data_IF_822624131835
#
_entry.id   IF_822624131835
#
_cell.length_a   1.000
_cell.length_b   1.000
_cell.length_c   1.000
_cell.angle_alpha   90.00
_cell.angle_beta   90.00
_cell.angle_gamma   90.00
#
_symmetry.space_group_name_H-M   'P 1'
#
loop_
_entity.id
_entity.type
_entity.pdbx_description
1 polymer ?
#
# COMPACT_ATOMS: atom_id res chain seq x y z
N UNK A 1 15.65 -65.49 -30.78
CA UNK A 1 14.84 -65.65 -31.24
C UNK A 1 13.34 -65.07 -31.36
N UNK A 2 13.31 -64.41 -32.47
CA UNK A 2 11.96 -63.82 -32.47
C UNK A 2 11.05 -65.24 -33.81
N UNK A 3 9.88 -65.06 -34.19
CA UNK A 3 9.41 -63.98 -34.85
C UNK A 3 7.69 -64.02 -34.68
N UNK A 4 6.82 -63.11 -34.96
CA UNK A 4 5.97 -62.34 -36.11
C UNK A 4 4.88 -61.99 -36.20
N UNK A 5 4.85 -60.96 -36.55
CA UNK A 5 3.85 -60.24 -36.72
C UNK A 5 2.79 -61.17 -38.28
N UNK A 6 1.68 -60.72 -39.13
CA UNK A 6 1.24 -59.52 -39.24
C UNK A 6 -0.24 -60.00 -39.33
N UNK A 7 -1.12 -58.25 -39.49
CA UNK A 7 -2.22 -57.96 -40.59
C UNK A 7 -3.10 -57.68 -40.11
N UNK A 8 -3.27 -56.28 -40.80
CA UNK A 8 -4.89 -55.98 -41.91
C UNK A 8 -5.71 -55.07 -41.49
N UNK A 9 -5.48 -54.08 -41.54
CA UNK A 9 -6.38 -52.76 -42.32
C UNK A 9 -7.91 -53.76 -43.25
N UNK A 10 -8.27 -52.60 -42.85
CA UNK A 10 -8.93 -51.69 -44.57
C UNK A 10 -9.91 -49.95 -43.10
N UNK A 11 -9.85 -49.37 -44.14
CA UNK A 11 -10.10 -47.92 -44.20
C UNK A 11 -11.85 -47.85 -44.08
N UNK A 12 -12.43 -46.96 -43.47
CA UNK A 12 -13.29 -46.18 -44.07
C UNK A 12 -13.75 -44.65 -43.31
N UNK A 13 -13.16 -43.53 -44.04
CA UNK A 13 -14.37 -42.69 -44.34
C UNK A 13 -14.35 -41.46 -43.58
N UNK A 14 -14.64 -40.25 -44.18
CA UNK A 14 -14.37 -38.48 -43.25
C UNK A 14 -15.69 -37.86 -42.65
N UNK A 15 -15.84 -37.93 -41.47
CA UNK A 15 -16.31 -37.43 -40.49
C UNK A 15 -15.94 -36.02 -39.93
N UNK A 16 -17.10 -35.17 -40.10
CA UNK A 16 -16.83 -33.28 -40.11
C UNK A 16 -16.35 -32.83 -39.02
N UNK A 17 -15.56 -31.85 -39.45
CA UNK A 17 -15.39 -31.12 -37.97
C UNK A 17 -16.21 -30.07 -38.01
N UNK A 18 -16.79 -30.32 -36.69
CA UNK A 18 -17.16 -28.38 -36.18
C UNK A 18 -17.42 -29.19 -34.55
N UNK A 19 -16.36 -28.67 -34.13
CA UNK A 19 -16.58 -28.63 -32.44
C UNK A 19 -15.68 -26.97 -32.48
N UNK A 20 -16.83 -26.18 -31.93
CA UNK A 20 -15.59 -24.95 -31.60
C UNK A 20 -15.87 -25.31 -29.83
N UNK A 21 -15.28 -24.19 -29.49
CA UNK A 21 -14.58 -24.65 -28.06
C UNK A 21 -15.98 -24.33 -26.70
N UNK A 22 -15.66 -24.79 -25.87
CA UNK A 22 -16.79 -24.72 -25.15
C UNK A 22 -16.40 -22.92 -24.01
N UNK A 23 -15.57 -22.81 -24.40
CA UNK A 23 -15.20 -21.17 -23.40
C UNK A 23 -15.83 -20.11 -24.45
N UNK A 24 -16.49 -20.74 -25.60
CA UNK A 24 -17.15 -19.54 -26.68
C UNK A 24 -18.22 -19.58 -25.68
N UNK A 25 -19.16 -20.57 -26.12
CA UNK A 25 -20.33 -20.74 -25.62
C UNK A 25 -20.73 -20.23 -24.00
N UNK A 26 -19.85 -20.36 -23.32
CA UNK A 26 -20.21 -19.77 -21.95
C UNK A 26 -19.72 -17.57 -22.00
N UNK A 27 -19.26 -17.43 -22.70
CA UNK A 27 -19.36 -15.81 -23.14
C UNK A 27 -20.46 -15.71 -23.42
N UNK A 28 -20.89 -16.03 -24.37
CA UNK A 28 -22.33 -15.95 -25.05
C UNK A 28 -23.32 -15.65 -24.00
N UNK A 29 -23.42 -16.87 -23.42
CA UNK A 29 -24.31 -16.94 -22.13
C UNK A 29 -23.98 -15.71 -21.31
N UNK A 30 -23.04 -15.58 -20.68
CA UNK A 30 -22.89 -14.07 -20.35
C UNK A 30 -23.29 -13.14 -20.49
N UNK A 31 -23.08 -12.64 -21.94
CA UNK A 31 -23.86 -11.72 -22.44
C UNK A 31 -24.68 -11.32 -22.86
N UNK A 32 -25.65 -12.64 -22.62
CA UNK A 32 -27.32 -12.62 -22.97
C UNK A 32 -28.05 -11.81 -21.69
N UNK A 33 -26.96 -12.48 -20.36
CA UNK A 33 -27.96 -11.71 -19.28
C UNK A 33 -27.74 -10.56 -18.51
N UNK A 34 -27.03 -9.88 -19.26
CA UNK A 34 -27.04 -8.48 -19.35
C UNK A 34 -27.95 -7.69 -20.22
N UNK A 35 -29.04 -7.81 -20.14
CA UNK A 35 -30.14 -7.19 -21.23
C UNK A 35 -29.54 -5.46 -21.46
N UNK A 36 -29.09 -4.58 -20.61
CA UNK A 36 -29.08 -3.21 -20.35
C UNK A 36 -28.00 -2.98 -21.35
N UNK A 37 -27.26 -3.70 -21.79
CA UNK A 37 -26.12 -3.12 -22.66
C UNK A 37 -26.62 -3.31 -24.16
N UNK A 38 -27.13 -4.19 -24.59
CA UNK A 38 -27.80 -4.45 -25.98
C UNK A 38 -28.72 -2.96 -26.50
N UNK A 39 -29.83 -2.59 -25.78
CA UNK A 39 -30.29 -1.91 -26.10
C UNK A 39 -29.57 -0.72 -26.89
N UNK A 40 -28.54 0.20 -25.88
CA UNK A 40 -27.55 0.92 -26.65
C UNK A 40 -27.03 0.69 -28.13
N UNK A 41 -26.17 -0.95 -28.27
CA UNK A 41 -25.45 -0.49 -29.33
C UNK A 41 -26.32 -1.28 -30.57
N UNK A 42 -27.21 -1.32 -30.82
CA UNK A 42 -28.64 -1.49 -31.88
C UNK A 42 -29.05 -0.66 -31.81
N UNK A 43 -29.48 0.53 -30.83
CA UNK A 43 -30.11 2.10 -31.79
C UNK A 43 -28.68 2.99 -32.30
N UNK A 44 -27.70 2.70 -31.89
CA UNK A 44 -25.94 3.44 -32.84
C UNK A 44 -26.01 2.90 -33.79
N UNK A 45 -26.33 1.43 -34.06
CA UNK A 45 -25.82 0.91 -35.29
C UNK A 45 -27.29 1.16 -36.48
N UNK A 46 -28.38 1.41 -36.02
CA UNK A 46 -29.53 1.83 -37.16
C UNK A 46 -29.73 2.92 -37.35
N UNK A 47 -28.67 3.73 -36.41
CA UNK A 47 -28.98 5.44 -37.26
C UNK A 47 -27.52 5.85 -37.78
N UNK A 48 -26.58 4.45 -37.97
CA UNK A 48 -25.40 5.23 -39.29
C UNK A 48 -25.84 4.93 -40.98
N UNK A 49 -27.03 4.15 -40.82
CA UNK A 49 -27.67 3.99 -42.43
C UNK A 49 -28.45 5.04 -42.97
N UNK A 50 -29.11 6.48 -42.26
CA UNK A 50 -29.73 7.36 -43.00
C UNK A 50 -28.86 8.82 -43.25
N UNK A 51 -27.75 8.51 -42.77
CA UNK A 51 -27.70 10.07 -43.00
C UNK A 51 -25.77 9.89 -43.76
N UNK A 52 -26.29 10.25 -45.00
CA UNK A 52 -25.14 10.53 -45.82
C UNK A 52 -25.00 12.35 -46.00
N UNK A 53 -25.26 13.24 -45.24
CA UNK A 53 -25.59 14.54 -45.87
C UNK A 53 -25.12 15.74 -44.82
N UNK A 54 -25.25 15.40 -43.15
CA UNK A 54 -25.03 16.15 -41.96
C UNK A 54 -24.22 15.79 -40.97
N UNK A 55 -23.00 15.31 -41.78
CA UNK A 55 -21.79 14.73 -40.62
C UNK A 55 -21.11 16.19 -39.99
N UNK A 56 -21.45 17.25 -39.47
CA UNK A 56 -20.49 18.02 -39.07
C UNK A 56 -21.23 18.78 -38.07
N UNK A 57 -22.28 18.77 -37.17
CA UNK A 57 -23.15 19.29 -36.16
C UNK A 57 -23.33 18.57 -34.71
N UNK A 58 -23.73 17.12 -35.74
CA UNK A 58 -24.09 15.90 -34.08
C UNK A 58 -22.90 15.67 -33.92
N UNK A 59 -21.68 15.60 -34.55
CA UNK A 59 -19.99 14.98 -34.14
C UNK A 59 -20.05 15.57 -32.41
N UNK A 60 -19.98 17.19 -32.49
CA UNK A 60 -19.63 18.13 -31.34
C UNK A 60 -20.69 17.84 -29.97
N UNK A 61 -21.97 17.45 -30.26
CA UNK A 61 -23.46 16.89 -29.45
C UNK A 61 -22.74 16.31 -28.56
N UNK A 62 -22.50 14.81 -29.05
CA UNK A 62 -22.46 13.90 -28.91
C UNK A 62 -21.31 13.30 -28.33
N UNK A 63 -19.98 13.98 -28.37
CA UNK A 63 -18.94 14.19 -27.60
C UNK A 63 -19.30 14.64 -26.23
N UNK A 64 -19.94 16.28 -26.41
CA UNK A 64 -20.45 16.29 -25.13
C UNK A 64 -21.40 16.03 -24.27
N UNK A 65 -22.05 15.33 -24.72
CA UNK A 65 -23.03 14.61 -24.01
C UNK A 65 -22.29 13.08 -23.32
N UNK A 66 -21.91 12.09 -23.97
CA UNK A 66 -21.42 11.05 -23.54
C UNK A 66 -20.22 11.13 -23.06
N UNK A 67 -19.30 12.40 -22.72
CA UNK A 67 -18.52 13.35 -21.74
C UNK A 67 -18.94 13.43 -20.21
N UNK A 68 -20.64 14.03 -20.20
CA UNK A 68 -20.78 14.09 -18.64
C UNK A 68 -21.82 13.19 -18.34
N UNK A 69 -22.41 11.73 -18.87
CA UNK A 69 -23.18 11.01 -18.49
C UNK A 69 -21.39 9.10 -18.10
N UNK A 70 -20.70 9.54 -18.70
CA UNK A 70 -19.50 8.92 -18.71
C UNK A 70 -18.85 9.21 -17.34
N UNK A 71 -18.81 10.21 -17.16
CA UNK A 71 -18.13 10.58 -15.79
C UNK A 71 -18.88 10.15 -14.54
N UNK A 72 -19.88 10.54 -14.89
CA UNK A 72 -21.46 10.11 -13.40
C UNK A 72 -20.97 8.36 -13.39
N UNK A 73 -21.19 7.67 -14.29
CA UNK A 73 -21.37 6.36 -14.15
C UNK A 73 -19.62 5.46 -13.89
N UNK A 74 -18.72 5.76 -14.33
CA UNK A 74 -17.14 5.98 -14.26
C UNK A 74 -16.67 6.08 -13.48
N UNK A 75 -17.03 6.50 -11.84
CA UNK A 75 -16.44 6.38 -10.90
C UNK A 75 -15.56 5.81 -10.96
N UNK A 76 -14.13 5.84 -11.10
CA UNK A 76 -13.33 4.56 -10.96
C UNK A 76 -13.27 4.73 -9.49
N UNK A 77 -13.40 3.25 -9.03
CA UNK A 77 -12.93 2.18 -7.93
C UNK A 77 -11.48 2.74 -8.14
N UNK A 78 -11.18 3.49 -7.60
CA UNK A 78 -10.01 4.01 -7.33
C UNK A 78 -9.42 3.09 -5.93
N UNK A 79 -8.39 1.91 -6.27
CA UNK A 79 -8.02 0.83 -5.12
C UNK A 79 -7.33 2.09 -4.09
N UNK A 80 -8.13 2.40 -2.88
CA UNK A 80 -7.10 3.56 -1.70
C UNK A 80 -7.56 2.56 -0.58
N UNK A 81 -6.43 1.62 0.16
CA UNK A 81 -7.28 1.02 1.32
C UNK A 81 -7.24 2.20 2.38
N UNK A 82 -6.88 3.26 2.51
CA UNK A 82 -6.76 4.34 3.19
C UNK A 82 -8.46 5.46 2.64
N UNK A 83 -9.15 4.73 2.15
CA UNK A 83 -10.59 5.76 1.19
C UNK A 83 -11.70 5.23 2.08
N UNK A 84 -11.67 4.22 2.81
CA UNK A 84 -12.40 4.08 3.93
C UNK A 84 -12.39 5.20 5.03
N UNK A 85 -11.07 5.73 5.32
CA UNK A 85 -10.49 6.15 6.23
C UNK A 85 -10.95 8.09 6.36
N UNK A 86 -11.51 7.97 4.82
CA UNK A 86 -12.44 9.44 4.23
C UNK A 86 -13.98 9.40 4.91
N UNK A 87 -14.26 9.35 5.87
CA UNK A 87 -15.43 9.92 6.19
C UNK A 87 -16.04 11.29 5.83
N UNK A 88 -15.33 12.36 5.21
CA UNK A 88 -15.87 13.55 4.57
C UNK A 88 -15.91 13.85 3.17
N UNK A 89 -16.95 14.42 2.94
CA UNK A 89 -16.91 15.21 1.26
C UNK A 89 -15.46 16.30 1.24
N UNK A 90 -15.10 15.72 -0.26
CA UNK A 90 -14.07 16.66 -0.43
C UNK A 90 -14.38 18.25 -0.67
N UNK A 91 -15.09 18.34 -0.03
CA UNK A 91 -15.63 19.92 -0.62
C UNK A 91 -16.16 20.49 0.73
N UNK A 92 -15.99 19.89 2.33
CA UNK A 92 -15.95 20.94 3.48
C UNK A 92 -14.42 21.31 3.61
N UNK A 93 -13.98 22.60 3.62
CA UNK A 93 -12.40 23.17 4.21
C UNK A 93 -12.70 22.67 5.08
N UNK A 94 -11.00 22.12 5.67
CA UNK A 94 -10.40 21.61 6.59
C UNK A 94 -10.40 22.76 7.46
N UNK A 95 -10.89 22.43 8.73
CA UNK A 95 -10.81 23.19 9.73
C UNK A 95 -9.33 23.35 10.59
N UNK A 96 -8.65 24.10 10.45
CA UNK A 96 -7.53 24.67 10.89
C UNK A 96 -7.16 23.72 12.27
N UNK A 97 -8.33 23.77 13.47
CA UNK A 97 -8.38 23.29 14.77
C UNK A 97 -8.15 21.69 15.24
N UNK A 98 -8.34 21.25 13.61
CA UNK A 98 -8.21 19.50 13.30
C UNK A 98 -6.77 19.09 13.30
N UNK A 99 -6.42 19.77 12.43
CA UNK A 99 -4.51 20.13 11.99
C UNK A 99 -4.01 19.40 13.05
N UNK A 100 -3.98 18.15 12.98
CA UNK A 100 -2.31 16.99 13.67
C UNK A 100 -1.39 17.39 13.30
N UNK A 101 0.05 17.55 13.99
CA UNK A 101 1.45 17.79 13.46
C UNK A 101 1.72 16.29 13.39
N UNK A 102 2.47 16.40 12.64
CA UNK A 102 3.35 15.41 12.30
C UNK A 102 4.97 15.87 12.34
N UNK A 103 5.79 15.13 12.46
CA UNK A 103 6.99 15.36 12.58
C UNK A 103 7.93 14.53 10.68
N UNK A 104 8.21 15.16 10.34
CA UNK A 104 8.74 15.02 8.98
C UNK A 104 10.16 15.09 9.19
N UNK A 105 11.11 13.36 9.01
CA UNK A 105 12.59 13.41 8.36
C UNK A 105 13.22 13.98 7.56
N UNK A 106 13.12 15.41 7.17
CA UNK A 106 12.94 15.77 5.93
C UNK A 106 14.36 15.99 4.96
N UNK A 107 15.45 14.70 5.96
CA UNK A 107 16.85 14.32 5.08
C UNK A 107 16.85 13.12 5.11
N UNK A 108 15.73 12.24 5.40
CA UNK A 108 15.80 10.74 5.34
C UNK A 108 15.69 10.60 3.67
N UNK A 109 16.18 9.71 3.02
CA UNK A 109 16.20 9.02 1.41
C UNK A 109 17.14 9.48 0.67
N UNK A 110 16.69 8.69 -0.56
CA UNK A 110 18.07 8.98 -1.55
C UNK A 110 18.22 9.87 -2.40
N UNK A 111 17.12 11.04 -2.28
CA UNK A 111 16.63 12.12 -2.63
C UNK A 111 16.40 13.88 -1.92
N UNK A 112 16.62 13.26 -0.42
CA UNK A 112 16.10 14.07 0.17
C UNK A 112 16.84 15.64 0.09
N UNK A 113 16.59 16.35 0.49
CA UNK A 113 15.15 17.12 0.79
C UNK A 113 13.99 17.04 -0.05
N UNK A 114 14.31 17.17 -1.57
CA UNK A 114 13.43 17.67 -2.56
C UNK A 114 11.85 16.75 -2.31
N UNK A 115 11.64 15.79 -3.17
CA UNK A 115 10.77 15.18 -2.71
C UNK A 115 10.29 14.64 -2.07
N UNK A 116 10.45 15.07 -0.59
CA UNK A 116 9.89 15.01 0.74
C UNK A 116 9.07 16.41 1.00
N UNK A 117 9.59 17.35 0.57
CA UNK A 117 9.26 19.06 0.84
C UNK A 117 8.10 18.99 0.14
N UNK A 118 8.31 18.98 -1.01
CA UNK A 118 7.36 18.66 -2.18
C UNK A 118 5.89 17.60 -1.52
N UNK A 119 6.13 16.37 -1.38
CA UNK A 119 4.96 15.79 -0.41
C UNK A 119 4.68 16.37 0.34
N UNK A 120 5.30 16.64 1.62
CA UNK A 120 4.77 17.94 2.89
C UNK A 120 3.68 18.98 1.97
N UNK A 121 4.38 19.48 1.08
CA UNK A 121 3.50 20.67 0.78
C UNK A 121 2.13 19.87 -0.09
N UNK A 122 1.94 19.23 -0.53
CA UNK A 122 1.34 18.32 -1.69
C UNK A 122 0.06 17.82 -0.29
N UNK A 123 0.85 17.28 1.00
CA UNK A 123 -0.30 16.55 2.23
C UNK A 123 -0.97 17.68 2.94
N UNK A 124 -0.08 19.12 3.56
CA UNK A 124 -0.95 19.87 3.79
C UNK A 124 -2.37 20.45 3.06
N UNK A 125 -2.46 20.64 1.70
CA UNK A 125 -3.10 20.95 0.85
C UNK A 125 -4.59 20.07 0.76
N UNK A 126 -4.15 18.40 1.13
CA UNK A 126 -5.25 17.23 0.79
C UNK A 126 -5.86 16.99 2.08
N UNK A 127 -5.14 17.23 3.41
CA UNK A 127 -4.83 16.38 4.83
C UNK A 127 -4.97 17.38 5.79
N UNK A 128 -6.02 17.06 7.12
CA UNK A 128 -5.33 18.15 8.11
C UNK A 128 -4.22 17.95 9.45
N UNK A 129 -3.90 18.33 8.35
CA UNK A 129 -2.54 17.87 8.99
C UNK A 129 -1.61 19.35 9.27
N UNK A 130 -0.44 19.24 10.29
CA UNK A 130 0.62 20.43 10.23
C UNK A 130 2.17 19.77 10.30
N UNK A 131 3.06 20.26 9.89
CA UNK A 131 4.27 19.39 9.53
C UNK A 131 5.46 20.31 10.25
N UNK A 132 5.80 19.44 11.17
CA UNK A 132 7.50 20.06 11.49
C UNK A 132 8.64 19.36 10.69
N UNK A 133 9.05 19.96 9.39
CA UNK A 133 10.04 19.56 8.40
C UNK A 133 11.38 20.17 9.50
N UNK A 134 11.80 18.81 9.49
CA UNK A 134 13.03 18.28 10.75
C UNK A 134 14.17 18.75 9.31
N UNK A 135 15.28 19.60 9.61
CA UNK A 135 16.89 18.99 8.63
C UNK A 135 17.15 20.59 8.54
N UNK A 136 18.48 20.20 8.04
CA UNK A 136 19.18 21.92 7.23
C UNK A 136 18.78 22.59 7.27
N UNK A 137 18.19 23.45 7.62
CA UNK A 137 17.69 24.85 6.80
C UNK A 137 17.92 25.31 5.30
N UNK A 138 19.54 25.72 5.40
CA UNK A 138 19.98 26.20 3.83
C UNK A 138 19.82 25.04 2.91
N UNK A 139 19.76 23.41 3.07
CA UNK A 139 19.74 22.50 2.09
C UNK A 139 17.85 22.37 1.05
N UNK A 140 17.22 22.73 2.58
CA UNK A 140 15.40 23.18 2.50
C UNK A 140 15.27 24.23 1.72
N UNK A 141 16.17 24.98 1.93
CA UNK A 141 15.84 26.33 1.11
C UNK A 141 16.24 26.37 -0.11
N UNK A 142 17.60 25.31 -0.56
CA UNK A 142 18.02 25.54 -1.93
C UNK A 142 17.24 24.47 -3.17
N UNK A 143 16.70 23.50 -1.93
CA UNK A 143 15.60 22.16 -2.89
C UNK A 143 14.63 22.84 -2.94
N UNK A 144 13.92 24.33 -2.19
CA UNK A 144 12.61 24.48 -2.54
C UNK A 144 12.67 25.64 -3.58
N UNK A 145 14.19 26.22 -3.86
CA UNK A 145 14.21 27.57 -5.31
C UNK A 145 14.31 25.85 -6.39
N UNK A 146 15.27 25.26 -6.19
CA UNK A 146 15.74 24.12 -7.37
C UNK A 146 14.14 23.32 -7.63
N UNK A 147 13.47 23.51 -7.20
CA UNK A 147 12.24 22.86 -7.40
C UNK A 147 10.93 23.81 -7.60
N UNK A 148 11.10 25.02 -7.68
CA UNK A 148 10.51 26.28 -7.83
C UNK A 148 9.01 26.20 -7.19
N UNK A 149 9.64 25.67 -5.65
CA UNK A 149 8.08 25.97 -4.74
C UNK A 149 8.32 27.14 -3.41
N UNK A 150 9.06 27.66 -3.64
CA UNK A 150 9.59 28.77 -2.58
C UNK A 150 8.26 29.52 -2.01
N UNK A 151 7.61 29.71 -2.87
CA UNK A 151 6.50 30.73 -2.19
C UNK A 151 5.23 29.81 -1.50
N UNK A 152 5.19 28.26 -2.01
CA UNK A 152 4.52 27.36 -1.52
C UNK A 152 5.08 27.27 -0.04
N UNK A 153 6.25 26.86 -0.06
CA UNK A 153 6.73 26.79 1.43
C UNK A 153 6.28 28.03 1.99
N UNK A 154 7.10 29.38 1.71
CA UNK A 154 6.57 30.76 2.52
C UNK A 154 5.39 30.50 2.90
N UNK A 155 3.76 30.26 1.94
CA UNK A 155 2.72 30.20 2.30
C UNK A 155 2.17 29.34 3.33
N UNK A 156 2.60 27.98 3.54
CA UNK A 156 3.23 26.82 4.40
C UNK A 156 2.88 27.31 5.94
N UNK A 157 4.71 28.26 5.32
CA UNK A 157 5.24 28.54 6.92
C UNK A 157 4.39 29.65 7.59
N UNK A 158 4.00 30.60 6.74
CA UNK A 158 3.10 31.86 7.07
C UNK A 158 1.78 31.32 8.05
N UNK A 159 1.31 30.78 7.00
CA UNK A 159 -0.10 29.98 7.27
C UNK A 159 0.16 28.87 8.51
N UNK A 160 1.13 28.81 9.23
CA UNK A 160 1.70 28.08 10.51
C UNK A 160 1.08 26.55 10.06
N UNK A 161 0.88 25.92 8.56
CA UNK A 161 0.96 24.62 8.32
C UNK A 161 1.80 23.92 8.19
N UNK A 162 3.49 24.54 7.76
CA UNK A 162 4.37 24.09 8.01
C UNK A 162 5.45 24.88 9.06
N UNK A 163 6.27 23.82 9.70
CA UNK A 163 7.46 24.31 10.71
C UNK A 163 9.10 23.69 10.61
N UNK A 164 9.93 24.90 10.23
CA UNK A 164 11.48 23.71 9.40
C UNK A 164 11.27 24.35 11.51
N UNK A 165 12.52 22.63 11.65
CA UNK A 165 13.18 22.77 12.54
C UNK A 165 14.59 22.22 12.40
N UNK A 166 15.30 22.98 12.86
CA UNK A 166 16.94 22.65 12.62
C UNK A 166 17.05 21.68 12.98
N UNK A 167 18.11 20.68 12.29
CA UNK A 167 18.99 19.48 12.83
C UNK A 167 20.28 19.50 12.32
N UNK A 168 21.10 18.70 13.00
CA UNK A 168 22.09 18.60 12.49
C UNK A 168 22.37 17.44 11.13
N UNK A 169 23.78 16.98 11.34
CA UNK A 169 24.11 16.53 9.88
C UNK A 169 23.18 15.08 9.55
N UNK A 170 22.52 14.78 8.82
CA UNK A 170 21.91 13.34 8.60
C UNK A 170 22.39 11.98 9.07
N UNK A 171 21.81 11.22 9.04
CA UNK A 171 21.74 9.33 9.19
C UNK A 171 21.68 9.11 7.99
N UNK A 172 22.84 8.86 6.60
CA UNK A 172 22.97 8.25 5.22
C UNK A 172 22.38 7.02 5.44
N UNK A 173 22.13 6.67 3.96
CA UNK A 173 21.11 5.12 3.87
C UNK A 173 22.42 4.03 3.76
N UNK A 174 23.82 4.28 4.05
CA UNK A 174 24.53 3.39 4.19
C UNK A 174 25.28 3.64 5.59
N UNK A 175 24.82 4.01 6.16
CA UNK A 175 25.34 4.35 8.16
C UNK A 175 24.84 2.77 8.50
N UNK A 176 25.40 2.80 9.67
CA UNK A 176 24.66 1.60 10.51
C UNK A 176 23.99 2.27 11.48
N UNK A 177 22.84 1.30 11.70
CA UNK A 177 21.74 1.75 12.56
C UNK A 177 22.19 2.64 13.45
N UNK A 178 23.28 1.90 14.17
CA UNK A 178 24.09 2.90 15.81
C UNK A 178 24.53 4.21 15.31
N UNK A 179 23.99 4.56 14.37
CA UNK A 179 24.93 5.79 14.34
C UNK A 179 24.04 6.51 15.18
N UNK A 180 22.48 6.68 14.86
CA UNK A 180 21.94 7.44 15.87
C UNK A 180 22.13 7.96 17.70
N UNK A 181 23.20 6.71 17.75
CA UNK A 181 23.71 7.65 19.11
C UNK A 181 24.82 8.28 19.22
N UNK A 182 25.74 7.83 18.27
CA UNK A 182 27.35 9.02 17.57
C UNK A 182 26.40 10.83 16.99
N UNK A 183 25.48 10.91 16.44
CA UNK A 183 24.82 11.61 15.47
C UNK A 183 23.48 11.95 16.51
N UNK A 184 23.46 12.66 17.47
CA UNK A 184 22.60 12.69 18.43
C UNK A 184 21.43 13.44 17.86
N UNK A 185 21.81 14.74 17.55
CA UNK A 185 21.49 16.00 16.60
C UNK A 185 20.57 15.65 15.36
N UNK A 186 20.55 14.81 14.68
CA UNK A 186 20.52 14.11 13.19
C UNK A 186 18.79 14.15 13.18
N UNK A 187 18.16 14.28 12.02
CA UNK A 187 17.00 14.69 11.74
C UNK A 187 15.79 13.73 12.32
N UNK A 188 16.39 12.54 12.10
CA UNK A 188 15.28 11.19 12.24
C UNK A 188 15.33 11.40 13.96
N UNK A 189 16.56 11.93 14.97
CA UNK A 189 16.71 11.95 16.58
C UNK A 189 15.76 12.63 16.98
N UNK A 190 15.58 14.22 16.08
CA UNK A 190 15.00 15.31 16.50
C UNK A 190 13.31 15.04 16.16
N UNK A 191 13.20 14.37 14.92
CA UNK A 191 11.40 14.02 14.61
C UNK A 191 10.81 13.15 15.92
N UNK A 192 11.90 12.07 16.06
CA UNK A 192 11.63 10.94 17.36
C UNK A 192 11.05 11.98 18.84
N UNK A 193 12.20 12.81 19.09
CA UNK A 193 12.16 13.67 20.79
C UNK A 193 11.02 14.43 20.30
N UNK A 194 10.34 14.82 19.23
CA UNK A 194 9.10 15.72 18.86
C UNK A 194 7.94 15.16 19.09
N UNK A 195 8.13 14.18 18.83
CA UNK A 195 7.19 13.26 19.02
C UNK A 195 6.83 12.44 21.16
N UNK A 196 7.70 12.39 21.38
CA UNK A 196 8.35 11.93 22.57
C UNK A 196 8.23 12.94 23.60
N UNK A 197 7.95 14.16 23.13
CA UNK A 197 7.65 15.40 23.81
C UNK A 197 6.20 16.12 23.51
N UNK A 198 5.28 14.85 22.67
CA UNK A 198 4.03 15.59 22.10
C UNK A 198 4.06 16.81 21.48
N UNK A 199 4.94 17.12 20.85
CA UNK A 199 4.78 18.28 19.67
C UNK A 199 4.82 17.65 18.58
N UNK A 200 4.70 16.61 18.56
CA UNK A 200 3.95 16.05 17.57
C UNK A 200 3.19 14.66 17.89
N UNK A 201 2.28 14.24 16.76
CA UNK A 201 1.57 12.82 17.01
C UNK A 201 2.43 11.39 16.27
N UNK A 202 2.92 11.94 15.26
CA UNK A 202 3.62 10.91 14.67
C UNK A 202 4.57 11.39 14.23
N UNK A 203 5.68 10.32 13.89
CA UNK A 203 6.77 10.74 12.62
C UNK A 203 6.70 10.11 11.68
N UNK A 204 6.85 10.80 10.28
CA UNK A 204 7.66 10.00 8.83
C UNK A 204 9.09 10.33 8.75
N UNK A 205 9.63 9.40 8.51
CA UNK A 205 10.84 9.37 7.68
C UNK A 205 11.05 8.32 6.61
N UNK A 206 11.63 8.78 5.60
CA UNK A 206 12.21 7.96 4.39
C UNK A 206 13.69 7.46 4.05
N UNK A 207 14.41 7.69 5.40
CA UNK A 207 15.54 7.46 5.52
C UNK A 207 16.38 5.59 5.63
N UNK A 208 17.49 5.51 6.10
CA UNK A 208 17.77 4.12 6.78
C UNK A 208 16.83 3.50 7.65
N UNK A 209 15.87 2.09 7.25
CA UNK A 209 14.68 1.71 8.06
C UNK A 209 15.91 1.54 9.58
N UNK A 210 17.00 0.81 9.31
CA UNK A 210 17.80 0.39 10.72
C UNK A 210 17.91 1.37 11.64
N UNK A 211 18.04 2.54 11.38
CA UNK A 211 18.29 4.13 11.81
C UNK A 211 16.80 4.19 12.06
N UNK A 212 15.90 4.87 11.29
CA UNK A 212 14.70 4.34 12.21
C UNK A 212 13.90 3.98 13.28
N UNK A 213 14.11 2.53 13.30
CA UNK A 213 13.93 1.52 13.88
C UNK A 213 15.05 1.80 15.17
N UNK A 214 16.24 2.14 15.22
CA UNK A 214 16.87 2.15 16.47
C UNK A 214 16.81 4.09 17.28
N UNK A 215 16.13 4.62 16.65
CA UNK A 215 16.25 6.11 16.96
C UNK A 215 15.03 5.71 18.11
N UNK A 216 13.79 5.08 17.06
CA UNK A 216 12.66 4.89 17.93
C UNK A 216 12.67 4.47 19.15
N UNK A 217 13.56 3.48 19.31
CA UNK A 217 13.50 2.25 20.33
C UNK A 217 14.89 3.42 21.31
N UNK A 218 15.21 3.96 20.87
CA UNK A 218 16.16 4.72 22.11
C UNK A 218 15.54 5.83 22.66
N UNK A 219 15.01 6.24 21.95
CA UNK A 219 13.74 8.00 21.76
C UNK A 219 12.73 7.94 22.64
N UNK A 220 11.87 6.88 21.56
CA UNK A 220 10.51 7.02 22.34
C UNK A 220 10.43 5.47 23.06
N UNK A 221 11.40 4.15 22.72
CA UNK A 221 11.24 3.06 23.63
C UNK A 221 10.09 2.33 23.21
N UNK A 222 9.96 1.15 23.95
CA UNK A 222 9.14 -0.08 23.79
C UNK A 222 7.99 0.35 24.28
N UNK A 223 6.55 -0.20 23.71
CA UNK A 223 5.49 -0.40 24.86
C UNK A 223 5.75 -1.26 25.54
N UNK A 224 5.56 -0.90 27.05
CA UNK A 224 5.78 -2.04 28.14
C UNK A 224 4.94 -3.38 27.40
N UNK A 225 5.54 -4.47 28.08
CA UNK A 225 4.80 -6.28 27.30
C UNK A 225 5.46 -6.32 26.00
N UNK A 226 5.56 -5.37 25.06
CA UNK A 226 6.91 -5.29 23.86
C UNK A 226 7.76 -5.91 24.07
N UNK A 227 8.38 -7.71 23.44
CA UNK A 227 9.66 -7.20 23.64
C UNK A 227 10.51 -6.89 22.35
N UNK A 228 10.03 -7.01 21.30
CA UNK A 228 10.35 -6.38 19.58
C UNK A 228 9.47 -5.49 19.40
N UNK A 229 9.83 -4.29 18.76
CA UNK A 229 8.42 -3.56 17.50
C UNK A 229 8.64 -4.41 16.25
N UNK A 230 7.67 -4.28 15.40
CA UNK A 230 8.00 -4.84 14.04
C UNK A 230 7.90 -4.04 13.21
N UNK A 231 7.65 -4.19 12.01
CA UNK A 231 7.54 -3.34 10.63
C UNK A 231 6.64 -3.93 9.83
N UNK A 232 5.32 -3.23 10.10
CA UNK A 232 4.14 -3.93 9.49
C UNK A 232 4.29 -3.23 7.93
N UNK A 233 3.56 -3.88 6.97
CA UNK A 233 3.40 -3.56 5.22
C UNK A 233 1.75 -3.84 5.21
N UNK A 234 1.33 -3.25 4.68
CA UNK A 234 0.24 -3.48 4.04
C UNK A 234 0.45 -3.70 2.12
N UNK A 235 0.00 -5.33 2.15
CA UNK A 235 -0.09 -5.71 0.91
C UNK A 235 -1.64 -5.66 -0.19
N UNK A 236 -1.45 -5.40 -1.32
CA UNK A 236 -2.89 -5.99 -1.60
C UNK A 236 -3.24 -7.12 -2.31
N UNK A 237 -4.54 -7.14 -1.73
CA UNK A 237 -5.58 -8.24 -1.63
C UNK A 237 -5.92 -9.00 -3.37
N UNK A 238 -6.70 -9.40 -3.41
CA UNK A 238 -7.69 -10.31 -5.04
C UNK A 238 -9.02 -9.24 -4.72
N UNK A 239 -9.17 -8.74 -3.58
CA UNK A 239 -10.20 -7.69 -3.09
C UNK A 239 -10.24 -6.52 -3.07
N UNK A 240 -10.50 -5.33 -4.03
CA UNK A 240 -10.06 -4.23 -3.69
C UNK A 240 -10.59 -3.07 -2.45
N UNK A 241 -9.62 -2.70 -1.85
CA UNK A 241 -10.21 -2.01 -0.74
C UNK A 241 -9.83 -2.57 0.93
N UNK A 242 -9.60 -4.42 0.04
CA UNK A 242 -9.29 -4.73 1.82
C UNK A 242 -8.11 -5.60 1.63
N UNK A 243 -6.74 -4.50 2.22
CA UNK A 243 -5.43 -5.22 2.15
C UNK A 243 -5.45 -5.97 3.48
N UNK A 244 -3.82 -6.42 3.07
CA UNK A 244 -3.86 -7.56 4.20
C UNK A 244 -2.51 -7.41 5.18
N UNK A 245 -2.08 -6.77 6.55
CA UNK A 245 -1.27 -6.84 7.10
C UNK A 245 0.04 -7.52 7.41
N UNK A 246 1.03 -7.58 6.67
CA UNK A 246 1.91 -8.41 6.96
C UNK A 246 3.04 -7.59 7.99
N UNK A 247 3.01 -8.70 9.39
CA UNK A 247 4.37 -8.13 10.09
C UNK A 247 5.25 -9.73 10.13
N UNK A 248 5.74 -9.79 10.88
CA UNK A 248 7.04 -8.72 10.44
C UNK A 248 8.02 -8.48 8.87
N UNK A 249 8.19 -6.99 8.61
CA UNK A 249 8.56 -7.30 7.12
C UNK A 249 10.48 -6.50 7.35
N UNK A 250 10.51 -7.07 8.08
CA UNK A 250 12.16 -7.13 8.11
C UNK A 250 12.87 -6.07 9.19
N UNK A 251 12.15 -5.76 10.77
CA UNK A 251 12.54 -5.65 11.57
C UNK A 251 13.81 -6.50 12.78
N UNK A 252 12.88 -8.04 12.74
CA UNK A 252 13.60 -8.85 13.86
C UNK A 252 13.66 -10.26 12.59
N UNK A 253 15.45 -10.19 12.13
CA UNK A 253 15.36 -11.70 11.20
C UNK A 253 14.84 -13.16 11.79
N UNK A 254 15.62 -13.12 13.05
CA UNK A 254 15.34 -14.17 14.22
C UNK A 254 14.75 -14.15 15.61
N UNK A 255 13.44 -14.44 15.33
CA UNK A 255 12.14 -14.48 16.21
C UNK A 255 12.18 -15.69 17.11
N UNK A 256 11.64 -15.12 18.08
CA UNK A 256 11.15 -16.40 19.22
C UNK A 256 9.85 -16.34 19.07
N UNK A 257 8.33 -17.62 19.59
CA UNK A 257 7.17 -17.86 19.52
C UNK A 257 6.31 -16.25 19.86
N UNK A 258 7.26 -16.34 21.26
CA UNK A 258 5.83 -15.04 21.87
C UNK A 258 6.65 -13.70 21.09
N UNK A 259 7.13 -13.29 20.23
CA UNK A 259 7.23 -12.12 19.06
C UNK A 259 5.92 -12.22 18.13
N UNK A 260 6.19 -13.56 17.75
CA UNK A 260 4.82 -13.27 16.37
C UNK A 260 3.52 -13.43 17.55
N UNK A 261 3.69 -13.89 18.71
CA UNK A 261 2.08 -13.65 18.93
C UNK A 261 2.22 -12.32 19.71
N UNK A 262 3.29 -11.62 19.98
CA UNK A 262 3.32 -10.08 20.12
C UNK A 262 2.52 -9.78 18.87
N UNK A 263 3.99 -9.46 17.80
CA UNK A 263 3.13 -9.18 15.91
C UNK A 263 1.54 -9.23 16.12
N UNK A 264 0.85 -10.32 16.07
CA UNK A 264 -0.60 -10.99 16.12
C UNK A 264 -1.40 -9.80 16.67
N UNK A 265 -1.28 -9.80 18.03
CA UNK A 265 -1.79 -8.62 19.02
C UNK A 265 -1.57 -6.95 18.17
N UNK A 266 -0.45 -6.53 18.12
CA UNK A 266 -0.59 -5.19 17.36
C UNK A 266 -0.56 -6.03 16.13
N UNK A 267 -0.93 -6.34 15.31
CA UNK A 267 -1.30 -6.20 13.82
C UNK A 267 -3.29 -6.50 14.31
N UNK A 268 -3.16 -7.08 15.27
CA UNK A 268 -5.04 -7.16 15.57
C UNK A 268 -5.87 -5.73 15.48
N UNK A 269 -4.56 -4.63 16.72
CA UNK A 269 -5.43 -3.68 16.97
C UNK A 269 -4.96 -2.59 15.89
N UNK A 270 -4.06 -2.57 15.16
CA UNK A 270 -3.89 -2.27 14.07
C UNK A 270 -5.06 -2.35 12.55
N UNK A 271 -5.34 -3.54 12.82
CA UNK A 271 -6.27 -3.72 11.21
C UNK A 271 -8.04 -3.28 11.91
N UNK A 272 -7.63 -3.43 12.95
CA UNK A 272 -9.24 -3.16 13.93
C UNK A 272 -9.08 -1.72 13.80
N UNK A 273 -8.61 -0.73 13.79
CA UNK A 273 -8.52 0.95 14.61
C UNK A 273 -8.36 1.59 12.97
N UNK A 274 -7.33 1.05 12.80
CA UNK A 274 -6.87 1.94 11.40
C UNK A 274 -7.82 1.60 10.22
N UNK A 275 -7.56 0.27 10.08
CA UNK A 275 -7.86 -0.76 8.56
C UNK A 275 -10.03 -0.23 8.58
N UNK A 276 -10.18 -0.42 9.63
CA UNK A 276 -10.97 -0.87 10.24
C UNK A 276 -11.94 -1.73 10.22
N UNK A 277 -11.19 -2.93 10.23
CA UNK A 277 -11.65 -4.23 10.85
C UNK A 277 -12.10 -4.98 11.41
N UNK A 278 -13.83 -4.80 12.16
CA UNK A 278 -13.93 -5.26 13.50
C UNK A 278 -13.67 -6.64 14.00
N UNK A 279 -13.16 -7.59 13.29
CA UNK A 279 -12.61 -9.05 13.86
C UNK A 279 -11.41 -9.33 12.63
N UNK A 280 -10.13 -9.11 12.85
CA UNK A 280 -9.63 -9.11 12.22
C UNK A 280 -9.01 -10.82 11.61
N UNK A 281 -9.03 -11.62 10.75
CA UNK A 281 -8.41 -12.87 10.43
C UNK A 281 -7.02 -12.74 10.68
N UNK A 282 -6.77 -13.53 11.49
CA UNK A 282 -4.97 -13.79 11.73
C UNK A 282 -4.83 -14.79 11.13
N UNK A 283 -3.99 -14.86 10.46
CA UNK A 283 -2.63 -16.07 9.72
C UNK A 283 -1.42 -16.01 10.47
N UNK A 284 -1.05 -17.10 10.33
CA UNK A 284 0.74 -17.77 10.60
C UNK A 284 1.43 -18.08 9.18
N UNK A 285 2.05 -17.15 8.61
CA UNK A 285 2.53 -17.49 7.26
C UNK A 285 3.46 -18.66 7.75
N UNK A 286 3.09 -19.96 6.67
CA UNK A 286 3.78 -21.15 6.90
C UNK A 286 3.95 -21.93 5.79
N UNK A 287 4.71 -23.18 5.18
CA UNK A 287 5.02 -23.71 4.53
C UNK A 287 3.21 -24.68 4.41
N UNK A 288 2.66 -25.22 4.58
CA UNK A 288 1.21 -25.46 4.71
C UNK A 288 0.19 -25.37 5.69
N UNK A 289 -1.29 -25.59 5.13
CA UNK A 289 -2.08 -24.87 6.03
C UNK A 289 -2.46 -25.80 7.31
N UNK A 290 -1.51 -27.56 7.35
CA UNK A 290 -1.65 -28.13 8.79
C UNK A 290 -1.40 -27.54 9.73
N UNK A 291 -1.79 -28.12 10.92
CA UNK A 291 -0.87 -26.99 12.48
C UNK A 291 0.10 -28.07 12.89
N UNK A 292 0.66 -29.27 12.05
CA UNK A 292 1.98 -29.80 12.32
C UNK A 292 2.99 -29.65 11.33
N UNK A 293 2.90 -28.54 10.27
CA UNK A 293 3.82 -27.85 9.41
C UNK A 293 4.34 -26.74 9.75
N UNK A 294 5.55 -26.69 9.29
CA UNK A 294 6.61 -25.60 9.30
C UNK A 294 7.80 -26.43 10.50
N UNK A 295 8.20 -25.06 10.82
CA UNK A 295 9.48 -25.11 11.93
C UNK A 295 9.07 -25.39 13.35
N UNK A 296 10.61 -25.51 13.91
CA UNK A 296 10.22 -25.04 16.00
C UNK A 296 9.63 -23.72 16.05
N UNK A 297 9.65 -22.77 15.07
CA UNK A 297 9.21 -21.48 15.42
C UNK A 297 7.48 -21.26 15.02
N UNK A 298 7.37 -21.60 14.29
CA UNK A 298 5.93 -22.00 13.30
C UNK A 298 5.15 -22.80 14.97
N UNK A 299 5.45 -24.30 14.61
CA UNK A 299 4.51 -25.31 15.59
C UNK A 299 4.55 -24.43 16.99
N UNK A 300 5.82 -23.89 17.73
CA UNK A 300 5.37 -23.39 18.77
C UNK A 300 4.65 -21.93 19.07
N UNK A 301 4.46 -20.99 17.42
CA UNK A 301 3.75 -19.60 17.83
C UNK A 301 2.26 -20.42 17.24
N UNK A 302 1.98 -21.18 16.30
CA UNK A 302 0.58 -21.96 16.46
C UNK A 302 0.08 -22.19 17.99
N UNK A 303 0.66 -23.07 18.60
CA UNK A 303 0.36 -23.14 19.76
C UNK A 303 -0.53 -21.14 20.58
N UNK A 304 0.33 -20.48 20.46
CA UNK A 304 0.27 -19.71 21.31
C UNK A 304 -0.88 -18.53 20.54
N UNK A 305 -0.62 -18.55 19.45
CA UNK A 305 -1.83 -18.21 18.85
C UNK A 305 -3.19 -18.70 18.78
N UNK A 306 -3.05 -20.11 19.09
CA UNK A 306 -4.19 -20.68 18.84
C UNK A 306 -5.18 -20.50 19.92
N UNK A 307 -4.31 -20.43 21.28
CA UNK A 307 -4.93 -20.39 22.30
C UNK A 307 -4.82 -18.92 23.17
N UNK A 308 -4.82 -17.83 22.51
CA UNK A 308 -5.12 -16.58 22.51
C UNK A 308 -6.66 -15.97 22.27
N UNK A 309 -7.19 -16.16 23.34
CA UNK A 309 -8.90 -16.01 23.30
C UNK A 309 -9.09 -14.32 22.56
N UNK A 310 -8.54 -13.31 22.61
CA UNK A 310 -8.48 -12.15 21.99
C UNK A 310 -8.16 -12.18 20.79
N UNK A 311 -7.55 -12.92 20.07
CA UNK A 311 -7.37 -13.02 18.35
C UNK A 311 -8.66 -13.92 17.79
N UNK A 312 -8.66 -13.85 16.75
CA UNK A 312 -9.48 -14.48 16.03
C UNK A 312 -7.83 -14.88 15.05
N UNK A 313 -7.69 -16.27 15.25
CA UNK A 313 -6.83 -16.66 14.61
C UNK A 313 -7.74 -18.18 13.72
N UNK A 314 -7.47 -17.56 12.79
CA UNK A 314 -7.22 -18.66 11.45
C UNK A 314 -6.55 -19.50 10.95
N UNK A 315 -5.54 -19.90 11.59
CA UNK A 315 -4.17 -21.18 11.67
C UNK A 315 -3.64 -20.43 10.61
N UNK A 316 -3.07 -21.67 9.85
CA UNK A 316 -1.70 -21.59 9.25
C UNK A 316 -2.16 -20.47 7.50
N UNK A 317 -1.13 -20.15 7.01
CA UNK A 317 -0.92 -19.18 5.79
C UNK A 317 -0.41 -19.25 4.87
N UNK A 318 -0.39 -20.15 4.39
CA UNK A 318 0.64 -20.72 3.03
C UNK A 318 0.81 -18.74 2.32
N UNK A 319 2.00 -18.97 1.04
CA UNK A 319 2.59 -18.05 0.30
C UNK A 319 1.53 -17.74 -0.53
N UNK A 320 0.54 -18.56 -1.15
CA UNK A 320 -0.24 -18.50 -1.96
C UNK A 320 -1.43 -17.89 -1.32
N UNK A 321 -1.92 -17.67 -0.45
CA UNK A 321 -2.59 -17.07 0.82
C UNK A 321 -2.77 -15.69 1.06
N UNK A 322 -1.72 -15.49 1.09
CA UNK A 322 -1.58 -14.12 1.66
C UNK A 322 -2.19 -12.66 0.63
N UNK A 323 -2.13 -12.76 -0.49
CA UNK A 323 -2.87 -12.15 -1.30
C UNK A 323 -3.99 -12.07 -1.26
N UNK A 324 -4.88 -13.29 -0.65
CA UNK A 324 -5.81 -14.03 -1.29
C UNK A 324 -7.11 -13.54 -0.73
N UNK A 325 -6.98 -12.88 0.08
CA UNK A 325 -8.13 -12.04 0.86
C UNK A 325 -9.15 -13.06 2.12
N UNK A 326 -8.45 -13.77 2.44
CA UNK A 326 -8.76 -14.81 3.39
C UNK A 326 -8.63 -14.63 4.78
N UNK A 327 -7.07 -13.62 4.88
CA UNK A 327 -6.68 -13.00 6.29
C UNK A 327 -6.64 -11.58 5.96
N UNK A 328 -6.76 -10.67 7.63
CA UNK A 328 -6.96 -9.60 7.19
C UNK A 328 -5.61 -9.18 8.01
N UNK A 329 -4.68 -10.20 9.06
CA UNK A 329 -3.27 -9.65 9.19
C UNK A 329 -2.66 -10.97 8.82
N UNK A 330 -1.68 -10.83 8.75
CA UNK A 330 -0.46 -12.86 8.59
C UNK A 330 1.02 -12.21 9.43
N UNK A 331 1.39 -12.72 10.37
CA UNK A 331 1.93 -13.11 10.89
C UNK A 331 3.62 -14.14 10.40
N UNK A 332 4.34 -13.32 10.43
CA UNK A 332 5.92 -14.14 10.14
C UNK A 332 7.05 -13.23 11.00
N UNK A 333 8.38 -14.05 11.15
CA UNK A 333 9.57 -13.49 10.95
C UNK A 333 9.86 -12.33 9.98
N UNK A 334 10.96 -11.39 10.64
CA UNK A 334 11.39 -10.32 9.96
C UNK A 334 12.09 -10.70 8.12
N UNK A 335 12.77 -11.61 8.89
CA UNK A 335 13.86 -12.21 7.33
C UNK A 335 12.44 -12.97 6.27
N UNK A 336 11.39 -13.65 6.58
CA UNK A 336 10.86 -14.50 5.90
C UNK A 336 9.26 -12.66 5.30
N UNK A 337 9.43 -12.16 6.10
CA UNK A 337 8.49 -10.90 5.77
C UNK A 337 9.21 -10.45 5.25
N UNK A 338 10.50 -9.97 4.72
CA UNK A 338 11.28 -8.84 4.21
C UNK A 338 11.65 -10.19 2.95
N UNK A 339 11.88 -10.74 2.26
CA UNK A 339 12.12 -11.82 0.96
C UNK A 339 10.69 -11.86 0.60
N UNK A 340 9.14 -12.00 1.13
CA UNK A 340 7.74 -11.88 0.90
C UNK A 340 7.71 -10.62 -0.21
N UNK A 341 8.47 -9.50 1.07
CA UNK A 341 8.10 -8.15 -0.04
C UNK A 341 8.62 -7.72 -1.08
N UNK A 342 9.98 -8.40 -1.05
CA UNK A 342 10.96 -7.68 -2.03
C UNK A 342 10.45 -9.05 -2.99
N UNK A 343 9.91 -9.89 -2.92
CA UNK A 343 9.30 -10.82 -4.19
C UNK A 343 8.33 -10.07 -4.48
N UNK A 344 7.33 -9.44 -3.58
CA UNK A 344 5.94 -8.59 -4.28
C UNK A 344 6.50 -7.76 -5.18
N UNK A 345 7.26 -6.97 -4.61
CA UNK A 345 8.15 -5.48 -5.31
C UNK A 345 8.19 -6.36 -7.17
N UNK A 346 9.26 -6.82 -6.90
CA UNK A 346 9.99 -7.41 -8.12
C UNK A 346 8.67 -8.23 -9.01
N UNK A 347 7.65 -9.07 -8.95
CA UNK A 347 6.85 -9.61 -9.42
C UNK A 347 6.23 -8.44 -10.19
N UNK A 348 5.68 -7.52 -9.10
CA UNK A 348 4.87 -6.38 -9.41
C UNK A 348 5.36 -5.03 -10.85
N UNK A 349 6.70 -5.35 -10.43
CA UNK A 349 7.69 -4.52 -12.01
C UNK A 349 7.89 -5.32 -12.82
N UNK A 350 8.17 -6.61 -12.87
CA UNK A 350 8.22 -7.79 -13.88
C UNK A 350 6.68 -7.71 -15.00
N UNK A 351 5.56 -7.65 -13.95
CA UNK A 351 3.95 -7.31 -14.78
C UNK A 351 3.85 -6.10 -15.50
N UNK A 352 4.19 -5.26 -14.90
CA UNK A 352 3.77 -4.35 -15.72
C UNK A 352 5.15 -3.90 -16.63
N UNK A 353 5.94 -4.47 -16.69
CA UNK A 353 6.89 -4.59 -17.76
C UNK A 353 6.65 -5.04 -18.81
N UNK A 354 6.23 -6.73 -18.75
CA UNK A 354 5.64 -7.29 -19.49
C UNK A 354 4.43 -6.28 -20.37
N UNK A 355 3.41 -6.04 -19.37
CA UNK A 355 2.45 -5.27 -19.87
C UNK A 355 2.71 -4.35 -21.22
N UNK A 356 3.40 -3.21 -20.41
CA UNK A 356 3.63 -2.58 -21.57
C UNK A 356 4.89 -2.81 -22.52
N UNK A 357 5.50 -4.18 -22.60
CA UNK A 357 6.08 -4.52 -23.83
C UNK A 357 5.00 -4.98 -24.61
N UNK A 358 3.96 -5.92 -24.42
CA UNK A 358 3.00 -6.75 -25.42
C UNK A 358 2.10 -6.10 -25.54
N UNK A 359 1.16 -5.50 -24.74
CA UNK A 359 0.45 -4.62 -25.17
C UNK A 359 0.53 -3.52 -26.44
N UNK A 360 1.43 -2.88 -26.68
CA UNK A 360 1.33 -2.23 -27.77
C UNK A 360 1.86 -2.76 -29.24
N UNK A 361 2.08 -4.06 -29.12
CA UNK A 361 2.29 -4.80 -30.69
C UNK A 361 1.50 -4.90 -31.25
N UNK A 362 2.22 -4.74 -32.62
CA UNK A 362 1.38 -4.53 -33.67
C UNK A 362 0.46 -3.16 -33.79
N UNK A 363 -0.25 -2.50 -34.93
CA UNK A 363 -1.09 -1.75 -35.19
C UNK A 363 -2.31 -1.54 -34.44
N UNK A 364 -3.02 -3.00 -33.79
CA UNK A 364 -4.40 -2.88 -33.12
C UNK A 364 -3.58 -2.46 -31.48
N UNK A 365 -2.40 -3.48 -31.48
CA UNK A 365 -2.41 -3.32 -30.10
C UNK A 365 -1.67 -1.76 -29.53
N UNK A 366 -1.47 -1.22 -30.45
CA UNK A 366 -1.00 0.29 -30.28
C UNK A 366 -2.05 1.15 -30.44
N UNK A 367 -3.38 1.09 -30.76
CA UNK A 367 -4.55 1.46 -30.90
C UNK A 367 -5.45 0.94 -29.69
N UNK A 368 -5.59 -0.27 -29.05
CA UNK A 368 -5.54 -0.85 -27.76
C UNK A 368 -5.16 -0.32 -26.80
N UNK A 369 -3.66 -0.25 -26.71
CA UNK A 369 -3.03 0.88 -25.44
C UNK A 369 -3.33 1.60 -25.23
N UNK A 370 -3.65 2.64 -26.06
CA UNK A 370 -4.06 3.69 -25.98
C UNK A 370 -5.22 4.56 -25.39
N UNK A 371 -6.22 2.99 -25.64
CA UNK A 371 -7.74 3.44 -24.87
C UNK A 371 -7.41 2.63 -23.49
N UNK A 372 -6.75 2.17 -23.32
CA UNK A 372 -6.43 1.18 -21.97
C UNK A 372 -5.23 1.97 -21.11
N UNK A 373 -4.65 3.18 -21.27
CA UNK A 373 -3.98 3.73 -20.77
C UNK A 373 -4.51 4.00 -19.57
N UNK A 374 -5.45 4.58 -19.29
CA UNK A 374 -6.23 4.76 -17.72
C UNK A 374 -6.43 3.82 -17.25
N UNK A 375 -6.51 2.40 -17.19
CA UNK A 375 -6.90 1.49 -16.87
C UNK A 375 -5.46 0.57 -16.25
N UNK A 376 -4.85 0.94 -17.13
CA UNK A 376 -2.91 0.22 -16.57
C UNK A 376 -2.44 1.02 -16.02
N UNK A 377 -3.00 2.58 -15.73
CA UNK A 377 -2.68 4.04 -14.48
C UNK A 377 -3.05 3.22 -13.58
N UNK A 378 -4.42 2.98 -13.53
CA UNK A 378 -5.13 1.99 -12.35
C UNK A 378 -4.30 0.72 -11.73
N UNK A 379 -4.07 0.00 -12.97
CA UNK A 379 -3.28 -1.48 -12.26
C UNK A 379 -2.04 -1.01 -11.61
N UNK A 380 -1.45 -0.13 -12.65
CA UNK A 380 0.35 0.53 -11.85
C UNK A 380 -0.08 0.83 -10.47
N UNK A 381 -1.00 1.47 -9.95
CA UNK A 381 -1.31 1.97 -8.83
C UNK A 381 -1.67 1.23 -7.88
N UNK A 382 -2.81 0.18 -8.48
CA UNK A 382 -2.81 -1.16 -7.40
C UNK A 382 -1.28 -2.10 -6.97
N UNK A 383 -0.71 -2.13 -7.97
CA UNK A 383 0.65 -3.01 -7.55
C UNK A 383 2.03 -2.08 -7.18
N UNK A 384 1.72 -1.15 -7.31
CA UNK A 384 2.62 -0.11 -6.61
C UNK A 384 3.13 -0.07 -5.10
N UNK A 385 3.36 -0.84 -4.71
CA UNK A 385 3.47 -0.69 -2.95
C UNK A 385 4.12 0.94 -2.26
N UNK A 386 5.07 1.22 -3.08
CA UNK A 386 5.09 2.73 -2.89
C UNK A 386 4.28 3.93 -2.70
N UNK A 387 2.99 3.40 -3.39
CA UNK A 387 1.97 4.55 -3.04
C UNK A 387 0.61 3.76 -1.88
N UNK A 388 1.26 2.80 -1.30
CA UNK A 388 0.39 2.81 -0.13
C UNK A 388 0.70 2.97 1.40
N UNK A 389 2.10 4.30 1.19
CA UNK A 389 2.20 5.17 1.85
C UNK A 389 3.68 4.58 2.86
N UNK A 390 4.10 3.68 2.98
CA UNK A 390 5.09 3.49 3.53
C UNK A 390 4.88 1.92 4.62
N UNK A 391 5.63 1.88 5.79
CA UNK A 391 5.47 0.85 6.60
C UNK A 391 5.02 1.27 8.30
N UNK A 392 4.42 0.63 9.01
CA UNK A 392 4.13 1.34 10.38
C UNK A 392 5.13 0.18 11.19
N UNK A 393 6.14 1.32 11.99
CA UNK A 393 6.93 0.43 12.74
C UNK A 393 6.20 0.49 14.52
N UNK A 394 5.22 -0.87 14.36
CA UNK A 394 4.23 -1.08 15.66
C UNK A 394 4.98 -2.17 16.63
N UNK A 395 4.69 -1.11 18.14
CA UNK A 395 5.21 -1.83 19.48
C UNK A 395 6.83 -1.05 20.08
N UNK A 396 6.14 0.13 19.43
CA UNK A 396 7.18 2.17 19.99
C UNK A 396 6.14 2.66 20.79
N UNK A 397 6.50 3.58 22.01
CA UNK A 397 5.70 4.48 22.48
C UNK A 397 5.70 5.73 21.26
N UNK A 398 5.06 6.11 20.35
CA UNK A 398 4.40 6.51 19.25
C UNK A 398 4.25 5.65 17.65
N UNK A 399 3.33 6.74 17.00
CA UNK A 399 3.79 6.80 15.84
C UNK A 399 4.74 6.61 14.41
N UNK A 400 5.01 5.67 14.27
CA UNK A 400 5.99 6.01 13.22
C UNK A 400 6.27 5.13 11.89
N UNK A 401 6.42 6.00 10.74
CA UNK A 401 5.77 5.55 9.28
C UNK A 401 6.96 5.57 8.64
N UNK A 402 7.64 4.47 8.28
CA UNK A 402 8.72 4.09 7.71
C UNK A 402 8.42 4.41 6.19
N UNK A 403 8.90 5.12 5.37
CA UNK A 403 9.20 5.06 3.74
C UNK A 403 10.48 4.66 3.18
N UNK A 404 10.30 4.49 2.03
CA UNK A 404 11.41 3.62 0.79
C UNK A 404 11.94 5.32 0.62
N UNK A 405 13.11 4.70 0.85
CA UNK A 405 14.52 5.27 0.54
C UNK A 405 14.08 6.56 -1.01
N UNK A 406 13.78 6.26 -1.98
CA UNK A 406 13.38 6.37 -3.18
C UNK A 406 11.90 6.85 -3.34
N UNK A 407 11.08 6.71 -2.12
CA UNK A 407 10.54 8.13 -1.86
C UNK A 407 10.07 9.12 -2.78
N UNK A 408 8.74 9.43 -3.54
CA UNK A 408 8.74 10.56 -4.89
C UNK A 408 7.41 11.22 -4.00
N UNK A 409 7.23 12.62 -4.06
CA UNK A 409 5.73 12.93 -3.44
C UNK A 409 4.71 12.69 -3.23
N UNK A 410 3.92 11.82 -3.99
CA UNK A 410 3.05 10.95 -4.08
C UNK A 410 2.61 9.99 -2.85
N UNK A 411 4.05 9.70 -2.56
CA UNK A 411 4.87 8.16 -1.64
C UNK A 411 4.17 8.97 -0.35
N UNK A 412 5.26 10.13 -0.17
CA UNK A 412 5.03 11.32 1.03
C UNK A 412 3.98 11.25 1.66
N UNK A 413 2.75 11.61 0.64
CA UNK A 413 1.21 12.30 0.75
C UNK A 413 0.70 10.86 1.34
N UNK A 414 0.79 9.53 1.04
CA UNK A 414 0.06 8.66 0.68
C UNK A 414 1.01 8.16 2.72
N UNK A 415 1.88 8.10 2.84
CA UNK A 415 2.72 7.79 4.03
C UNK A 415 1.70 8.82 5.37
N UNK A 416 2.09 9.77 4.83
CA UNK A 416 1.06 11.40 5.85
C UNK A 416 -0.30 10.87 5.78
N UNK A 417 -0.60 10.33 5.19
CA UNK A 417 -1.97 10.39 5.33
C UNK A 417 -2.35 8.67 6.31
N UNK A 418 -1.42 7.84 6.04
CA UNK A 418 -1.67 6.86 7.16
C UNK A 418 -1.08 7.35 8.30
N UNK A 419 -0.17 8.15 8.39
CA UNK A 419 0.17 8.36 9.66
C UNK A 419 -0.93 9.49 10.49
N UNK A 420 -1.71 10.22 9.74
CA UNK A 420 -2.68 10.99 10.45
C UNK A 420 -3.88 9.83 10.28
N UNK A 421 -3.94 8.98 9.62
CA UNK A 421 -5.34 7.84 10.11
C UNK A 421 -4.68 7.04 11.66
N UNK A 422 -3.32 6.53 11.66
CA UNK A 422 -3.10 6.24 12.73
C UNK A 422 -3.28 6.80 14.40
N UNK A 423 -3.06 8.49 13.72
CA UNK A 423 -3.08 9.45 15.34
C UNK A 423 -4.61 9.71 15.39
N UNK A 424 -5.45 9.54 14.16
CA UNK A 424 -6.75 9.97 14.95
C UNK A 424 -7.69 9.22 15.38
N UNK A 425 -7.48 7.83 14.97
CA UNK A 425 -8.43 6.42 15.58
C UNK A 425 -7.84 6.21 17.05
N UNK A 426 -6.69 7.07 17.69
CA UNK A 426 -6.32 6.73 19.26
C UNK A 426 -5.53 5.39 18.94
N UNK A 427 -4.52 4.87 17.91
CA UNK A 427 -4.01 3.52 17.86
C UNK A 427 -3.15 3.43 19.51
N UNK A 428 -2.51 4.97 19.90
CA UNK A 428 -1.76 4.82 20.77
C UNK A 428 -2.47 4.25 22.56
N UNK A 429 -3.46 4.54 22.19
CA UNK A 429 -4.05 4.37 22.88
C UNK A 429 -5.13 3.41 23.80
N UNK A 430 -5.09 2.57 22.76
CA UNK A 430 -5.35 0.81 22.76
C UNK A 430 -4.31 -0.09 22.63
N UNK A 431 -3.09 0.50 22.22
CA UNK A 431 -1.53 -0.48 22.09
C UNK A 431 -1.42 -0.22 24.17
N UNK A 432 -1.91 0.83 24.57
CA UNK A 432 -1.37 1.01 25.67
C UNK A 432 -2.66 0.17 26.99
N UNK A 433 -3.56 0.13 26.43
CA UNK A 433 -4.15 -1.09 27.01
C UNK A 433 -3.83 -2.53 27.08
N UNK A 434 -3.01 -2.68 26.08
CA UNK A 434 -2.40 -4.15 25.98
C UNK A 434 -1.35 -4.60 27.07
N UNK A 435 -0.78 -3.06 27.29
CA UNK A 435 0.28 -3.10 28.46
C UNK A 435 -0.31 -3.58 29.65
N UNK A 436 -1.57 -3.30 30.41
CA UNK A 436 -2.09 -3.56 31.65
C UNK A 436 -2.86 -4.79 31.23
N UNK A 437 -2.47 -5.98 30.38
CA UNK A 437 -3.05 -7.30 30.14
C UNK A 437 -1.78 -8.36 30.54
N UNK A 438 -0.24 -7.84 29.98
CA UNK A 438 0.81 -8.59 29.79
C UNK A 438 1.35 -8.17 30.94
N UNK A 439 1.24 -7.43 32.14
CA UNK A 439 1.62 -7.05 33.25
C UNK A 439 1.73 -8.58 34.78
#
# INVERSE_FOLDING_TARGET
MPPKGPDSSPADGPRSKNSRPRAIRRLVIWYRRNAAVTTIVDSATSSANVAGSMAGTVAESVVSGAGTVASSVLQPLVFDPLRRLQGGSEDEGIDDRDRLWVAVDGMGGDHAPGPILEGCLQAIERLPLRIKFIGERDRIMAAADALQIGDQLQAAVDNRHLEIVASGPSIGMDDEATAVRRKRDASINVAMDLVKKKEALAVYSAGNSGAVMASAIFRLGRLKGIDRPAIGALFPTKDPGQPVLVLDVGANMDCKPAYLHQFALLGNIYSRDVLQVSRPRIGLLNIGEEECKGNELSLRSFELLRDEKRLRFAGNCEGRDVLSGEFDVVVCDGFTGNVLLKFLESVGSVLLGVLRAELPRGRRGKVGSAFLRSNLKRIKKRLDHAEHGGALLLGVNGICVIGHGSSKALSVVSALRLAHSAASHGVMDDLAELQSCCG
#
